data_IF_205418184340
#
_entry.id   IF_205418184340
#
_cell.length_a   1.000
_cell.length_b   1.000
_cell.length_c   1.000
_cell.angle_alpha   90.00
_cell.angle_beta   90.00
_cell.angle_gamma   90.00
#
_symmetry.space_group_name_H-M   'P 1'
#
loop_
_entity.id
_entity.type
_entity.pdbx_description
1 polymer ?
#
# COMPACT_ATOMS: atom_id res chain seq x y z
N UNK A 1 -32.13 14.19 75.01
CA UNK A 1 -33.58 13.36 74.70
C UNK A 1 -33.43 12.45 73.67
N UNK A 2 -33.59 10.96 74.20
CA UNK A 2 -33.33 9.92 74.35
C UNK A 2 -34.64 9.60 72.92
N UNK A 3 -34.71 9.21 71.81
CA UNK A 3 -35.39 8.03 71.25
C UNK A 3 -35.46 6.98 70.81
N UNK A 4 -36.11 5.73 71.45
CA UNK A 4 -35.40 4.55 71.40
C UNK A 4 -36.61 4.21 70.15
N UNK A 5 -35.90 3.20 68.81
CA UNK A 5 -36.47 2.77 68.14
C UNK A 5 -37.19 1.34 68.43
N UNK A 6 -37.97 1.11 68.07
CA UNK A 6 -38.86 -0.22 68.69
C UNK A 6 -37.77 -1.46 67.34
N UNK A 7 -38.31 -2.49 68.70
CA UNK A 7 -37.94 -4.30 67.61
C UNK A 7 -38.90 -4.64 66.73
N UNK A 8 -38.11 -5.29 65.84
CA UNK A 8 -38.48 -6.10 65.02
C UNK A 8 -39.02 -6.00 63.43
N UNK A 9 -38.06 -4.69 62.87
CA UNK A 9 -37.83 -4.86 61.50
C UNK A 9 -36.38 -4.83 60.93
N UNK A 10 -36.21 -6.54 60.49
CA UNK A 10 -34.83 -6.91 59.69
C UNK A 10 -35.60 -5.91 58.64
N UNK A 11 -33.74 -5.19 58.45
CA UNK A 11 -33.62 -4.66 57.49
C UNK A 11 -33.40 -6.16 55.78
N UNK A 12 -34.38 -6.74 55.11
CA UNK A 12 -33.63 -7.23 54.68
C UNK A 12 -32.46 -6.60 53.21
N UNK A 13 -31.27 -7.09 53.25
CA UNK A 13 -30.25 -6.56 52.15
C UNK A 13 -30.49 -7.20 51.04
N UNK A 14 -30.97 -6.84 50.27
CA UNK A 14 -31.04 -7.24 48.68
C UNK A 14 -29.54 -6.71 48.54
N UNK A 15 -29.00 -7.61 48.01
CA UNK A 15 -27.49 -7.31 47.54
C UNK A 15 -28.11 -7.99 45.80
N UNK A 16 -27.53 -6.56 45.24
CA UNK A 16 -27.52 -6.78 43.64
C UNK A 16 -26.17 -7.38 43.00
N UNK A 17 -26.18 -8.47 42.11
CA UNK A 17 -25.00 -8.69 41.86
C UNK A 17 -24.76 -7.57 40.96
N UNK A 18 -23.64 -7.68 40.35
CA UNK A 18 -23.28 -6.53 39.38
C UNK A 18 -23.81 -7.57 38.46
N UNK A 19 -24.19 -6.95 37.27
CA UNK A 19 -24.04 -6.59 35.61
C UNK A 19 -22.93 -6.85 35.63
N UNK A 20 -22.46 -8.01 34.63
CA UNK A 20 -21.42 -8.01 33.68
C UNK A 20 -21.36 -7.16 32.69
N UNK A 21 -21.30 -5.74 32.27
CA UNK A 21 -21.15 -4.97 31.56
C UNK A 21 -19.93 -5.74 30.36
N UNK A 22 -21.10 -6.51 29.66
CA UNK A 22 -20.05 -7.19 28.37
C UNK A 22 -19.71 -5.62 27.53
N UNK A 23 -18.35 -5.45 27.74
CA UNK A 23 -17.61 -4.45 26.70
C UNK A 23 -18.12 -4.86 24.88
N UNK A 24 -18.46 -4.67 24.25
CA UNK A 24 -18.76 -4.88 22.79
C UNK A 24 -17.46 -4.17 22.56
N UNK A 25 -16.29 -4.72 22.65
CA UNK A 25 -15.21 -4.30 21.39
C UNK A 25 -15.61 -3.56 20.38
N UNK A 26 -15.82 -2.39 19.79
CA UNK A 26 -15.67 -2.10 18.67
C UNK A 26 -14.37 -2.16 17.98
N UNK A 27 -14.72 -3.48 16.50
CA UNK A 27 -13.57 -3.98 15.98
C UNK A 27 -12.71 -2.79 15.84
N UNK A 28 -11.42 -2.83 16.09
CA UNK A 28 -10.61 -1.62 15.67
C UNK A 28 -10.53 -1.67 14.29
N UNK A 29 -10.59 -0.56 12.95
CA UNK A 29 -10.73 -0.86 11.58
C UNK A 29 -9.42 -1.33 11.58
N UNK A 30 -9.24 -2.19 10.00
CA UNK A 30 -8.44 -2.81 9.59
C UNK A 30 -6.98 -1.90 9.60
N UNK A 31 -5.86 -2.00 9.98
CA UNK A 31 -4.78 -1.02 10.17
C UNK A 31 -3.61 -2.16 8.64
N UNK A 32 -2.99 -0.86 7.77
CA UNK A 32 -1.97 -1.31 7.17
C UNK A 32 -2.65 -1.54 5.58
N UNK A 33 -2.53 -3.18 5.46
CA UNK A 33 -2.58 -3.65 4.10
C UNK A 33 -4.32 -3.79 4.40
N UNK A 34 -4.77 -4.50 5.07
CA UNK A 34 -6.09 -4.85 5.39
C UNK A 34 -7.32 -3.90 5.59
N UNK A 35 -6.82 -2.71 5.81
CA UNK A 35 -7.46 -1.76 5.91
C UNK A 35 -7.48 -0.94 4.29
N UNK A 36 -6.15 -0.63 3.94
CA UNK A 36 -6.39 -0.10 2.56
C UNK A 36 -7.09 -1.19 1.50
N UNK A 37 -6.99 -2.50 1.35
CA UNK A 37 -7.47 -3.51 0.61
C UNK A 37 -9.29 -2.81 1.48
N UNK A 38 -10.10 -2.91 2.31
CA UNK A 38 -11.41 -2.59 2.83
C UNK A 38 -11.80 -1.30 2.20
N UNK A 39 -11.01 -0.59 2.21
CA UNK A 39 -10.98 1.33 1.06
C UNK A 39 -11.40 1.03 -0.04
N UNK A 40 -10.17 0.06 -0.60
CA UNK A 40 -10.24 0.08 -2.16
C UNK A 40 -11.19 -1.18 -2.44
N UNK A 41 -11.39 -2.02 -1.75
CA UNK A 41 -12.74 -2.90 -2.50
C UNK A 41 -14.23 -1.92 -2.78
N UNK A 42 -14.18 -1.50 -1.41
CA UNK A 42 -15.57 -0.69 -1.06
C UNK A 42 -15.46 0.56 -2.30
N UNK A 43 -14.18 1.32 -2.61
CA UNK A 43 -14.63 2.03 -4.11
C UNK A 43 -14.51 1.26 -4.98
N UNK A 44 -14.49 0.24 -5.25
CA UNK A 44 -14.07 -0.17 -6.50
C UNK A 44 -15.67 -1.04 -6.70
N UNK A 45 -16.37 -1.18 -5.57
CA UNK A 45 -17.96 -1.71 -5.89
C UNK A 45 -19.04 -0.88 -6.45
N UNK A 46 -18.47 0.41 -6.08
CA UNK A 46 -18.92 1.47 -5.97
C UNK A 46 -18.61 1.96 -7.77
N UNK A 47 -17.98 1.77 -8.71
CA UNK A 47 -17.54 1.39 -10.11
C UNK A 47 -18.65 0.75 -11.42
N UNK A 48 -19.13 1.83 -11.54
CA UNK A 48 -19.82 0.79 -12.90
C UNK A 48 -19.25 -0.35 -14.01
N UNK A 49 -18.46 0.57 -14.16
CA UNK A 49 -17.17 -0.28 -15.55
C UNK A 49 -16.67 -1.15 -14.75
N UNK A 50 -16.73 -1.87 -13.32
CA UNK A 50 -16.47 -2.79 -12.76
C UNK A 50 -17.62 -3.62 -12.30
N UNK A 51 -18.60 -3.47 -12.55
CA UNK A 51 -19.98 -4.79 -12.24
C UNK A 51 -19.63 -5.99 -12.48
N UNK A 52 -19.26 -6.15 -13.78
CA UNK A 52 -19.25 -7.30 -14.66
C UNK A 52 -17.79 -8.43 -13.95
N UNK A 53 -16.93 -7.30 -13.47
CA UNK A 53 -15.34 -8.29 -12.46
C UNK A 53 -15.88 -9.26 -10.94
N UNK A 54 -15.13 -10.22 -11.11
CA UNK A 54 -15.09 -10.11 -9.65
C UNK A 54 -14.32 -9.71 -8.68
N UNK A 55 -15.12 -9.00 -8.14
CA UNK A 55 -14.19 -7.65 -6.84
C UNK A 55 -14.59 -8.81 -5.90
N UNK A 56 -15.42 -9.55 -5.71
CA UNK A 56 -15.93 -10.72 -4.27
C UNK A 56 -13.75 -11.32 -4.44
N UNK A 57 -13.54 -11.87 -5.12
CA UNK A 57 -11.96 -12.89 -5.29
C UNK A 57 -11.14 -11.98 -4.96
N UNK A 58 -11.11 -10.85 -5.17
CA UNK A 58 -9.99 -10.17 -4.69
C UNK A 58 -9.73 -9.81 -3.10
N UNK A 59 -10.69 -10.33 -2.04
CA UNK A 59 -10.59 -10.41 -0.86
C UNK A 59 -10.00 -11.42 -0.16
N UNK A 60 -9.65 -12.63 -1.28
CA UNK A 60 -8.46 -13.50 -1.00
C UNK A 60 -7.30 -13.71 -1.76
N UNK A 61 -7.44 -12.53 -2.04
CA UNK A 61 -6.10 -12.28 -2.95
C UNK A 61 -4.71 -11.83 -2.12
N UNK A 62 -3.73 -12.31 -1.78
CA UNK A 62 -2.86 -12.48 -1.16
C UNK A 62 -2.16 -10.96 -1.04
N UNK A 63 -2.25 -10.29 -0.08
CA UNK A 63 -1.37 -8.73 0.29
C UNK A 63 0.11 -8.80 0.73
N UNK A 64 0.77 -8.43 -0.02
CA UNK A 64 2.26 -8.54 0.53
C UNK A 64 2.94 -6.83 0.32
N UNK A 65 4.36 -7.14 0.66
CA UNK A 65 5.05 -6.02 0.70
C UNK A 65 6.87 -6.05 -0.31
N UNK A 66 6.70 -5.15 -0.98
CA UNK A 66 7.98 -5.28 -1.89
C UNK A 66 9.30 -4.84 -0.88
N UNK A 67 10.98 -5.10 -1.12
CA UNK A 67 12.21 -4.70 -0.57
C UNK A 67 12.02 -3.15 -0.50
N UNK A 68 12.11 -2.91 0.84
CA UNK A 68 12.41 -1.28 1.20
C UNK A 68 13.31 -0.24 -0.01
N UNK A 69 13.70 -1.03 -0.96
CA UNK A 69 15.36 -0.34 -1.42
C UNK A 69 14.52 -0.40 -3.28
N UNK A 70 13.55 -0.97 -2.97
CA UNK A 70 12.74 -0.84 -4.21
C UNK A 70 12.38 0.41 -4.92
N UNK A 71 13.47 1.36 -5.55
CA UNK A 71 13.01 2.86 -6.30
C UNK A 71 12.56 2.93 -7.53
N UNK A 72 11.73 1.87 -8.07
CA UNK A 72 11.50 1.78 -9.24
C UNK A 72 9.95 1.20 -9.47
N UNK A 73 9.89 0.31 -8.67
CA UNK A 73 8.37 -0.09 -8.46
C UNK A 73 7.86 -0.26 -7.01
N UNK A 74 6.90 0.59 -7.19
CA UNK A 74 5.94 0.84 -6.37
C UNK A 74 4.54 -0.44 -5.94
N UNK A 75 4.35 -1.05 -7.40
CA UNK A 75 3.60 -2.08 -6.67
C UNK A 75 3.71 -3.36 -8.25
N UNK A 76 3.31 -4.36 -7.41
CA UNK A 76 3.16 -5.62 -8.45
C UNK A 76 1.87 -6.27 -8.08
N UNK A 77 1.38 -6.93 -9.02
CA UNK A 77 0.39 -8.05 -9.59
C UNK A 77 1.60 -9.40 -9.48
N UNK A 78 1.33 -10.21 -8.73
CA UNK A 78 2.37 -11.53 -9.23
C UNK A 78 1.05 -13.03 -9.86
N UNK A 79 1.48 -13.68 -10.38
CA UNK A 79 0.36 -14.40 -11.00
C UNK A 79 1.23 -16.07 -10.17
N UNK A 80 0.71 -16.83 -10.23
CA UNK A 80 0.94 -18.23 -10.04
C UNK A 80 2.47 -18.68 -10.88
N UNK A 81 2.95 -19.59 -10.87
CA UNK A 81 4.13 -20.29 -11.96
C UNK A 81 3.05 -20.71 -12.75
N UNK A 82 3.35 -20.84 -14.26
CA UNK A 82 2.92 -21.99 -15.16
C UNK A 82 1.40 -21.06 -15.53
N UNK A 83 0.54 -19.87 -14.80
CA UNK A 83 -0.31 -19.32 -15.76
C UNK A 83 0.25 -18.67 -16.71
N UNK A 84 -0.03 -18.81 -18.68
CA UNK A 84 -0.31 -17.75 -19.18
C UNK A 84 -0.77 -16.61 -19.12
N UNK A 85 -0.29 -15.28 -18.75
CA UNK A 85 -1.21 -14.08 -19.13
C UNK A 85 -1.35 -13.77 -20.64
N UNK A 86 -0.96 -14.82 -21.27
CA UNK A 86 -1.41 -14.37 -22.92
C UNK A 86 -2.39 -15.36 -23.36
N UNK A 87 -2.92 -15.99 -22.55
CA UNK A 87 -4.50 -17.09 -23.30
C UNK A 87 -5.77 -16.17 -22.78
N UNK A 88 -5.20 -15.35 -22.14
CA UNK A 88 -6.33 -15.13 -21.45
C UNK A 88 -7.00 -15.44 -20.29
N UNK A 89 -8.72 -14.99 -19.79
CA UNK A 89 -8.78 -15.55 -18.74
C UNK A 89 -8.28 -15.69 -17.37
N UNK A 90 -7.35 -14.79 -17.16
CA UNK A 90 -7.06 -14.57 -15.24
C UNK A 90 -7.97 -14.13 -14.53
N UNK A 91 -7.81 -14.17 -13.28
CA UNK A 91 -8.77 -13.75 -12.80
C UNK A 91 -8.00 -13.66 -11.25
N UNK A 92 -8.89 -13.31 -9.57
CA UNK A 92 -8.15 -13.53 -8.89
C UNK A 92 -7.88 -14.77 -7.89
N UNK A 93 -8.47 -15.34 -8.02
CA UNK A 93 -8.13 -16.97 -8.31
C UNK A 93 -6.20 -17.36 -8.89
N UNK A 94 -6.19 -16.66 -9.97
CA UNK A 94 -4.51 -16.89 -10.19
C UNK A 94 -3.59 -16.27 -9.91
N UNK A 95 -3.42 -15.54 -9.06
CA UNK A 95 -3.35 -14.24 -8.34
C UNK A 95 -2.20 -14.80 -7.16
N UNK A 96 -1.16 -14.89 -7.18
CA UNK A 96 -0.24 -15.23 -5.88
C UNK A 96 -0.11 -13.94 -4.71
N UNK A 97 0.29 -13.10 -5.01
CA UNK A 97 0.61 -11.59 -4.19
C UNK A 97 0.16 -10.98 -4.73
N UNK A 98 -0.53 -9.48 -4.47
CA UNK A 98 -0.30 -8.13 -4.63
C UNK A 98 0.53 -7.75 -3.91
N UNK A 99 1.81 -7.03 -4.08
CA UNK A 99 2.96 -6.36 -3.22
C UNK A 99 2.81 -4.65 -3.32
N UNK A 100 2.88 -4.15 -2.72
CA UNK A 100 3.06 -2.77 -2.64
C UNK A 100 4.63 -2.51 -1.96
N UNK A 101 4.99 -1.02 -2.06
CA UNK A 101 5.91 -0.38 -2.01
C UNK A 101 5.83 -0.37 0.08
N UNK A 102 6.37 -0.65 0.88
CA UNK A 102 6.01 -0.12 2.28
C UNK A 102 5.91 0.93 2.75
N UNK A 103 6.93 1.98 2.34
CA UNK A 103 6.90 3.52 2.56
C UNK A 103 5.29 4.30 1.71
N UNK A 104 4.59 3.29 0.68
CA UNK A 104 3.51 4.09 0.40
C UNK A 104 2.27 3.87 1.24
N UNK A 105 2.59 3.10 2.24
CA UNK A 105 1.76 2.51 3.23
C UNK A 105 1.60 3.70 4.39
N UNK A 106 2.58 4.66 4.60
CA UNK A 106 2.50 6.33 5.29
C UNK A 106 1.82 6.67 5.10
N UNK A 107 1.05 7.40 6.74
CA UNK A 107 -0.64 8.23 5.87
C UNK A 107 -0.29 9.28 4.66
N UNK A 108 0.64 10.04 4.84
CA UNK A 108 1.22 10.92 3.86
C UNK A 108 0.75 10.62 1.91
N UNK A 109 0.80 9.19 2.27
CA UNK A 109 0.82 8.54 0.80
C UNK A 109 -0.30 7.85 0.51
N UNK A 110 -1.25 7.86 1.90
CA UNK A 110 -2.62 7.17 1.81
C UNK A 110 -3.48 7.08 0.40
N UNK A 111 -3.66 7.88 -0.60
CA UNK A 111 -4.52 8.32 -1.86
C UNK A 111 -3.69 7.83 -2.63
N UNK A 112 -2.24 7.89 -2.79
CA UNK A 112 -1.50 7.22 -3.68
C UNK A 112 -1.42 5.64 -3.56
N UNK A 113 -1.62 5.20 -2.24
CA UNK A 113 -1.43 3.73 -1.93
C UNK A 113 -2.72 3.17 -2.40
N UNK A 114 -4.00 4.01 -2.48
CA UNK A 114 -5.35 2.93 -2.70
C UNK A 114 -5.58 3.46 -3.90
N UNK A 115 -5.07 4.47 -5.04
CA UNK A 115 -4.94 4.27 -6.52
C UNK A 115 -3.96 3.03 -6.71
N UNK A 116 -2.62 2.99 -6.07
CA UNK A 116 -1.53 2.37 -6.95
C UNK A 116 -2.74 0.50 -6.39
N UNK A 117 -2.93 0.05 -5.22
CA UNK A 117 -3.86 -1.05 -4.66
C UNK A 117 -4.69 -1.19 -6.10
N UNK A 118 -5.26 -0.36 -6.12
CA UNK A 118 -6.27 -0.60 -7.23
C UNK A 118 -6.01 -0.33 -8.81
N UNK A 119 -4.92 0.26 -9.26
CA UNK A 119 -4.34 -0.33 -10.82
C UNK A 119 -3.67 -1.74 -10.33
N UNK A 120 -2.79 -2.56 -9.13
CA UNK A 120 -2.67 -4.10 -9.05
C UNK A 120 -4.25 -4.59 -9.11
N UNK A 121 -5.22 -4.18 -8.15
CA UNK A 121 -6.23 -5.35 -8.36
C UNK A 121 -6.81 -5.02 -10.11
N UNK A 122 -6.68 -4.02 -10.87
CA UNK A 122 -7.05 -4.43 -11.90
C UNK A 122 -6.68 -5.47 -13.10
N UNK A 123 -4.95 -5.52 -12.57
CA UNK A 123 -4.18 -6.81 -12.86
C UNK A 123 -5.04 -7.75 -12.50
N UNK A 124 -5.42 -7.82 -11.02
CA UNK A 124 -5.21 -9.26 -10.36
C UNK A 124 -7.08 -9.14 -11.23
N UNK A 125 -7.76 -8.81 -11.68
CA UNK A 125 -8.96 -8.64 -12.40
C UNK A 125 -8.68 -9.32 -13.88
N UNK A 126 -7.16 -9.57 -14.28
CA UNK A 126 -7.12 -9.92 -15.59
C UNK A 126 -6.90 -9.45 -16.68
N UNK A 127 -6.46 -8.19 -16.50
CA UNK A 127 -6.41 -6.83 -17.29
C UNK A 127 -4.92 -6.55 -17.17
N UNK A 128 -4.27 -7.51 -17.89
CA UNK A 128 -2.58 -7.54 -17.76
C UNK A 128 -1.77 -6.64 -18.45
N UNK A 129 -2.16 -6.29 -18.92
CA UNK A 129 -1.92 -5.25 -19.85
C UNK A 129 -2.16 -3.68 -20.07
N UNK A 130 -1.70 -2.46 -20.21
CA UNK A 130 -1.96 -1.20 -19.85
C UNK A 130 -2.36 -0.62 -21.44
N UNK A 131 -3.73 -1.55 -21.85
CA UNK A 131 -4.18 -1.32 -22.93
C UNK A 131 -5.51 -0.22 -22.56
N UNK A 132 -6.01 0.31 -24.11
CA UNK A 132 -7.02 0.82 -24.13
C UNK A 132 -8.24 1.03 -22.95
N UNK A 133 -8.56 -0.37 -22.62
CA UNK A 133 -9.69 -1.04 -21.48
C UNK A 133 -8.80 -0.54 -20.54
N UNK A 134 -7.77 -1.05 -20.05
CA UNK A 134 -7.27 -0.91 -18.90
C UNK A 134 -7.09 0.70 -18.33
N UNK A 135 -6.77 1.37 -19.35
CA UNK A 135 -6.96 2.85 -18.91
C UNK A 135 -7.49 3.57 -18.99
N UNK A 136 -9.04 2.99 -19.39
CA UNK A 136 -10.29 3.37 -19.23
C UNK A 136 -10.73 3.33 -17.86
N UNK A 137 -10.41 2.17 -17.48
CA UNK A 137 -11.14 1.33 -15.84
C UNK A 137 -10.26 2.18 -15.18
N UNK A 138 -8.66 2.11 -15.41
CA UNK A 138 -7.70 3.04 -14.60
C UNK A 138 -8.11 4.39 -14.04
N UNK A 139 -8.96 5.02 -15.19
CA UNK A 139 -9.87 6.37 -15.20
C UNK A 139 -10.95 6.52 -14.67
N UNK A 140 -11.13 5.17 -14.50
CA UNK A 140 -12.40 5.22 -13.60
C UNK A 140 -12.31 5.23 -11.76
N UNK A 141 -10.84 5.23 -11.63
CA UNK A 141 -10.51 5.91 -10.06
C UNK A 141 -11.29 7.54 -9.58
N UNK A 142 -11.86 7.39 -8.73
CA UNK A 142 -12.76 8.59 -8.40
C UNK A 142 -11.89 10.03 -8.04
N UNK A 143 -10.07 9.74 -7.55
CA UNK A 143 -9.55 10.79 -7.38
C UNK A 143 -8.74 10.30 -8.39
N UNK A 144 -8.40 11.61 -9.46
CA UNK A 144 -8.09 11.96 -10.56
C UNK A 144 -6.58 12.08 -10.06
N UNK A 145 -6.68 12.52 -9.34
CA UNK A 145 -5.33 13.72 -9.32
C UNK A 145 -4.51 12.26 -8.13
N UNK A 146 -4.99 11.37 -7.61
CA UNK A 146 -3.72 10.26 -6.95
C UNK A 146 -2.28 9.73 -7.67
N UNK A 147 -3.05 9.45 -9.19
CA UNK A 147 -2.16 9.24 -10.08
C UNK A 147 -1.42 10.12 -10.40
N UNK A 148 -1.04 10.99 -9.96
CA UNK A 148 -0.25 12.16 -10.15
C UNK A 148 1.06 11.97 -9.14
N UNK A 149 0.64 11.84 -8.48
CA UNK A 149 1.75 11.29 -6.76
C UNK A 149 2.64 10.51 -7.62
N UNK A 150 2.11 9.42 -8.23
CA UNK A 150 3.52 8.55 -8.60
C UNK A 150 4.61 8.98 -8.97
N UNK A 151 4.91 10.20 -9.26
CA UNK A 151 6.29 10.95 -9.73
C UNK A 151 6.69 11.26 -8.43
N UNK A 152 5.85 12.53 -7.72
CA UNK A 152 6.46 12.77 -6.37
C UNK A 152 7.00 11.47 -5.83
N UNK A 153 6.02 10.44 -5.14
CA UNK A 153 6.71 9.03 -4.17
C UNK A 153 7.71 8.67 -5.36
N UNK A 154 7.75 8.45 -6.87
CA UNK A 154 9.23 8.28 -7.02
C UNK A 154 10.56 8.98 -6.88
N UNK A 155 10.18 10.18 -6.46
CA UNK A 155 11.02 11.59 -5.85
C UNK A 155 12.14 10.52 -4.73
N UNK A 156 10.46 11.08 -3.92
CA UNK A 156 10.89 10.64 -2.14
C UNK A 156 11.60 9.42 -2.42
N UNK A 157 10.96 7.74 -2.65
CA UNK A 157 11.86 6.86 -2.51
C UNK A 157 13.36 6.93 -2.98
N UNK A 158 13.68 7.59 -4.48
CA UNK A 158 14.96 7.80 -4.32
C UNK A 158 15.74 8.74 -3.89
N UNK A 159 15.28 9.20 -3.14
CA UNK A 159 15.71 10.27 -1.60
C UNK A 159 15.84 9.59 -0.51
N UNK A 160 15.35 9.11 0.01
CA UNK A 160 15.51 8.28 1.32
C UNK A 160 16.45 7.19 0.89
N UNK A 161 16.22 6.76 -0.06
CA UNK A 161 17.44 5.44 -0.69
C UNK A 161 18.83 5.51 -1.35
N UNK A 162 19.31 7.16 -1.26
CA UNK A 162 20.36 7.88 -1.63
C UNK A 162 21.03 7.98 -0.69
N UNK A 163 22.48 6.96 -0.82
CA UNK A 163 23.65 6.48 -0.01
C UNK A 163 24.77 7.31 -1.17
N UNK A 164 24.50 6.93 -2.09
CA UNK A 164 25.82 7.63 -3.11
C UNK A 164 25.59 8.48 -4.24
N UNK A 165 26.33 9.60 -4.65
CA UNK A 165 26.11 10.24 -5.48
C UNK A 165 27.30 9.49 -6.77
N UNK A 166 26.89 9.29 -8.01
CA UNK A 166 27.70 9.04 -9.06
C UNK A 166 28.11 10.22 -9.57
N UNK A 167 29.19 10.50 -9.76
CA UNK A 167 29.90 12.36 -10.21
C UNK A 167 30.56 11.67 -11.12
N UNK A 168 30.55 12.38 -12.22
CA UNK A 168 31.69 12.96 -13.42
C UNK A 168 32.68 13.97 -12.38
N UNK A 169 33.66 13.75 -12.93
CA UNK A 169 35.11 14.46 -12.04
C UNK A 169 35.51 15.44 -13.46
N UNK A 170 35.23 15.36 -14.55
CA UNK A 170 35.67 16.35 -15.67
C UNK A 170 34.28 17.73 -15.87
N UNK A 171 33.02 17.28 -15.48
CA UNK A 171 31.97 17.61 -16.04
C UNK A 171 30.85 17.93 -14.37
N UNK A 172 31.00 17.53 -13.42
CA UNK A 172 30.32 17.82 -12.49
C UNK A 172 28.67 16.52 -12.40
N UNK A 173 28.39 16.49 -13.62
CA UNK A 173 27.06 15.57 -13.94
C UNK A 173 26.83 14.33 -12.83
N UNK A 174 25.93 14.89 -11.85
CA UNK A 174 25.93 13.44 -11.51
C UNK A 174 24.36 12.75 -10.76
N UNK A 175 23.99 11.44 -10.52
CA UNK A 175 23.25 10.98 -9.89
C UNK A 175 23.06 10.12 -8.95
N UNK A 176 21.99 10.18 -8.31
CA UNK A 176 21.58 9.76 -6.53
C UNK A 176 21.39 8.33 -6.76
N UNK A 177 21.80 7.46 -6.57
CA UNK A 177 21.68 6.28 -5.92
C UNK A 177 21.53 5.49 -4.51
N UNK A 178 21.50 4.06 -4.69
CA UNK A 178 21.74 3.40 -3.23
C UNK A 178 23.25 2.58 -3.24
N UNK A 179 23.48 2.19 -4.27
CA UNK A 179 24.80 1.52 -4.26
C UNK A 179 25.94 2.56 -4.84
N UNK A 180 27.32 1.45 -4.79
CA UNK A 180 28.43 2.30 -5.45
C UNK A 180 28.67 2.14 -6.61
N UNK A 181 29.05 3.14 -7.86
CA UNK A 181 29.12 2.61 -9.01
C UNK A 181 30.55 1.60 -9.22
N UNK A 182 31.49 1.83 -8.37
CA UNK A 182 32.68 0.83 -8.05
C UNK A 182 33.53 0.67 -9.44
N UNK A 183 33.86 1.91 -10.26
CA UNK A 183 34.35 2.19 -11.37
C UNK A 183 33.82 1.79 -12.53
N UNK A 184 32.48 0.96 -12.26
CA UNK A 184 31.28 0.27 -13.57
C UNK A 184 30.70 1.02 -14.64
N UNK A 185 30.65 2.62 -14.17
CA UNK A 185 30.03 3.31 -15.08
C UNK A 185 30.86 4.76 -15.53
N UNK A 186 30.45 4.86 -16.20
CA UNK A 186 31.20 5.78 -17.25
C UNK A 186 30.29 7.03 -17.38
N UNK A 187 30.47 8.53 -17.64
CA UNK A 187 29.96 9.68 -17.79
C UNK A 187 29.74 9.76 -19.17
N UNK A 188 28.37 10.04 -19.85
CA UNK A 188 27.81 9.81 -21.45
C UNK A 188 28.91 10.58 -21.91
N UNK A 189 28.73 11.98 -21.80
CA UNK A 189 29.26 12.88 -22.16
C UNK A 189 31.19 13.12 -22.09
N UNK A 190 31.85 12.48 -21.15
CA UNK A 190 33.24 12.54 -20.88
C UNK A 190 34.01 11.45 -21.25
N UNK A 191 33.14 10.35 -21.44
CA UNK A 191 33.10 8.76 -20.83
C UNK A 191 34.15 8.37 -19.99
N UNK A 192 34.45 9.39 -18.89
CA UNK A 192 35.13 8.67 -17.85
C UNK A 192 34.71 8.19 -16.66
N UNK A 193 35.87 7.01 -16.08
CA UNK A 193 34.79 6.67 -15.11
C UNK A 193 33.79 7.35 -13.93
N UNK A 194 32.56 7.06 -13.41
CA UNK A 194 32.25 8.24 -12.65
C UNK A 194 32.88 7.92 -11.08
N UNK A 195 32.86 8.58 -10.36
CA UNK A 195 33.52 8.61 -8.74
C UNK A 195 32.53 8.12 -7.75
N UNK A 196 32.68 7.59 -6.79
CA UNK A 196 31.49 7.60 -5.65
C UNK A 196 31.85 8.71 -4.75
N UNK A 197 30.55 9.35 -4.48
CA UNK A 197 30.62 10.23 -3.12
C UNK A 197 29.23 9.98 -2.49
N UNK A 198 29.87 9.50 -1.37
CA UNK A 198 28.93 9.22 -0.09
C UNK A 198 28.05 10.00 -0.20
N UNK A 199 26.73 10.09 0.17
CA UNK A 199 25.22 10.77 0.45
C UNK A 199 25.78 12.04 1.53
N UNK A 200 25.74 13.30 1.73
CA UNK A 200 25.41 13.80 2.79
C UNK A 200 24.43 13.87 3.89
N UNK A 201 24.11 13.12 4.72
CA UNK A 201 23.44 12.57 5.77
C UNK A 201 23.78 13.94 6.18
N UNK A 202 23.13 14.98 6.32
CA UNK A 202 22.02 15.96 7.45
C UNK A 202 21.77 15.12 8.77
#
# INVERSE_FOLDING_TARGET
MTVELPPGQQRLQIEFAPMEMESTEEPQPPSGLDGLRSRVLGIMATIPELADHDIRGLEDVPLGRLRRDATRLHGVCRYHKGRRTAAGGLGPGDVREVALHPQVLEEEWKEYASFLLFHEFLHALGHVHHDRNFRKLEASWPNTEAHKLQETFARHIRAVNWRWSWTCPECGWCCSRSVRAAGRYRCRSCRVPLVDVPAVTA
#
